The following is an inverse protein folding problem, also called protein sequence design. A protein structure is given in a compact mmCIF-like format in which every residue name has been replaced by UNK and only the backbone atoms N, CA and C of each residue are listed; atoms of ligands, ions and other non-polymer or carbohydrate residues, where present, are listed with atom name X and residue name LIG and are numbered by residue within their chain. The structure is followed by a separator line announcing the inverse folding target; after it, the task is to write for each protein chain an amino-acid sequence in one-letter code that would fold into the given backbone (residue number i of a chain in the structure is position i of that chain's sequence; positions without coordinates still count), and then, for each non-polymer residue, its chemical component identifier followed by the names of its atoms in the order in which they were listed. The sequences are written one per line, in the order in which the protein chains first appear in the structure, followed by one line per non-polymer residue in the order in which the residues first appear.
data_IF_790442940831
#
_entry.id   IF_790442940831
#
_cell.length_a   1.000
_cell.length_b   1.000
_cell.length_c   1.000
_cell.angle_alpha   90.00
_cell.angle_beta   90.00
_cell.angle_gamma   90.00
#
_symmetry.space_group_name_H-M   'P 1'
#
loop_
_entity.id
_entity.type
_entity.pdbx_description
1 polymer ?
#
# COMPACT_ATOMS: atom_id res chain seq x y z
N UNK A 1 2.98 -2.39 -10.08
CA UNK A 1 3.58 -2.48 -8.98
C UNK A 1 3.31 -1.16 -8.52
N UNK A 2 3.06 -0.08 -8.84
CA UNK A 2 2.71 1.34 -9.00
C UNK A 2 1.30 1.25 -8.12
N UNK A 3 0.69 0.63 -8.61
CA UNK A 3 -0.69 0.58 -7.31
C UNK A 3 -0.66 -0.12 -6.36
N UNK A 4 0.03 -1.54 -6.06
CA UNK A 4 0.47 -1.80 -4.59
C UNK A 4 1.42 -0.95 -3.74
N UNK A 5 1.51 -0.45 -3.82
CA UNK A 5 2.60 0.65 -3.01
C UNK A 5 1.62 2.01 -2.70
N UNK A 6 1.12 2.43 -3.51
CA UNK A 6 0.23 3.86 -3.10
C UNK A 6 -0.94 2.78 -2.32
N UNK A 7 -1.85 1.83 -2.50
CA UNK A 7 -3.08 1.05 -1.95
C UNK A 7 -2.21 0.79 -0.69
N UNK A 8 -0.81 0.64 -0.29
CA UNK A 8 -0.07 -0.25 1.08
C UNK A 8 0.10 1.26 2.08
N UNK A 9 0.65 2.36 1.47
CA UNK A 9 0.45 3.76 1.76
C UNK A 9 -0.89 4.25 2.41
N UNK A 10 -1.96 4.14 1.58
CA UNK A 10 -3.44 4.54 1.78
C UNK A 10 -3.55 3.57 3.41
N UNK A 11 -3.46 2.26 3.06
CA UNK A 11 -3.79 1.10 4.56
C UNK A 11 -2.75 1.88 5.62
N UNK A 12 -1.26 2.30 5.79
CA UNK A 12 -0.68 2.80 6.35
C UNK A 12 -1.21 4.08 7.51
N UNK A 13 -1.58 4.62 6.33
CA UNK A 13 -1.93 6.14 6.70
C UNK A 13 -3.66 6.24 7.32
N UNK A 14 -4.31 5.72 6.89
CA UNK A 14 -5.60 5.13 7.93
C UNK A 14 -5.36 4.45 8.74
N UNK A 15 -4.50 3.57 8.59
CA UNK A 15 -3.95 2.41 10.27
C UNK A 15 -3.57 3.47 11.03
N UNK A 16 -2.47 4.34 10.89
CA UNK A 16 -1.75 4.89 11.97
C UNK A 16 -3.13 5.67 12.24
N UNK A 17 -3.71 6.73 11.69
CA UNK A 17 -4.68 7.86 12.09
C UNK A 17 -5.99 7.72 12.97
N UNK A 18 -6.30 6.05 12.45
CA UNK A 18 -7.66 5.66 13.11
C UNK A 18 -7.46 4.87 13.68
N UNK A 19 -5.81 4.09 14.03
CA UNK A 19 -6.07 2.92 15.17
C UNK A 19 -6.88 1.73 14.44
N UNK A 20 -6.84 1.51 12.99
CA UNK A 20 -8.03 0.68 12.39
C UNK A 20 -7.51 0.35 10.91
N UNK A 21 -7.40 -0.89 10.36
CA UNK A 21 -7.49 -0.90 8.95
C UNK A 21 -8.19 -0.17 7.85
N UNK A 22 -7.55 0.37 6.66
CA UNK A 22 -8.53 0.25 5.91
C UNK A 22 -9.36 -0.61 5.58
N UNK A 23 -9.09 -1.90 5.27
CA UNK A 23 -9.95 -2.79 4.76
C UNK A 23 -9.23 -4.14 5.33
N UNK A 24 -9.63 -5.74 5.37
CA UNK A 24 -8.70 -6.88 5.95
C UNK A 24 -7.68 -7.28 5.49
N UNK A 25 -6.52 -7.17 6.61
CA UNK A 25 -5.36 -6.92 5.88
C UNK A 25 -4.85 -8.38 5.06
N UNK A 26 -4.15 -8.15 4.20
CA UNK A 26 -3.50 -9.60 3.17
C UNK A 26 -2.36 -8.99 2.93
N UNK A 27 -1.20 -8.24 3.30
CA UNK A 27 -0.29 -7.81 2.78
C UNK A 27 0.84 -8.37 3.41
N UNK A 28 1.93 -8.70 2.02
CA UNK A 28 2.88 -9.34 2.35
C UNK A 28 3.87 -8.80 1.95
N UNK A 29 5.12 -9.70 2.53
CA UNK A 29 6.69 -8.93 2.16
C UNK A 29 6.88 -9.52 0.37
N UNK A 30 6.89 -9.30 -0.37
CA UNK A 30 7.05 -9.63 -1.36
C UNK A 30 8.68 -9.35 -2.17
N UNK A 31 9.69 -9.66 -2.86
CA UNK A 31 10.61 -9.02 -3.61
C UNK A 31 10.89 -7.30 -3.73
N UNK A 32 9.88 -7.26 -4.45
CA UNK A 32 9.69 -5.30 -4.44
C UNK A 32 8.48 -4.85 -3.61
N UNK A 33 8.47 -5.33 -2.26
CA UNK A 33 7.66 -4.34 -1.46
C UNK A 33 6.62 -5.22 -1.09
N UNK A 34 5.81 -4.50 -0.11
CA UNK A 34 4.21 -5.07 0.14
C UNK A 34 3.82 -5.08 -1.05
N UNK A 35 2.84 -6.32 -1.02
CA UNK A 35 1.90 -7.04 -1.85
C UNK A 35 0.88 -7.41 -1.28
N UNK A 36 -0.42 -7.16 -1.53
CA UNK A 36 -1.50 -7.67 -1.16
C UNK A 36 -1.85 -8.34 -2.52
N UNK A 37 -1.98 -10.25 -2.19
CA UNK A 37 -2.09 -11.04 -3.33
C UNK A 37 -3.04 -11.13 -3.70
N UNK A 38 -4.35 -10.56 -2.99
CA UNK A 38 -5.11 -10.43 -4.25
C UNK A 38 -5.57 -9.60 -4.79
N UNK A 39 -5.21 -8.39 -4.38
CA UNK A 39 -4.89 -7.32 -5.15
C UNK A 39 -3.68 -7.47 -6.71
N UNK A 40 -2.71 -8.44 -6.28
CA UNK A 40 -2.05 -8.43 -7.21
C UNK A 40 -2.86 -9.82 -8.39
N UNK A 41 -3.47 -10.96 -7.98
CA UNK A 41 -4.44 -11.67 -8.59
C UNK A 41 -4.97 -11.20 -9.45
N UNK A 42 -6.08 -10.11 -8.76
CA UNK A 42 -7.02 -8.87 -10.08
C UNK A 42 -6.55 -7.97 -10.75
N UNK A 43 -5.41 -7.47 -10.67
CA UNK A 43 -4.77 -6.85 -11.81
C UNK A 43 -3.32 -7.50 -12.72
N UNK A 44 -3.42 -9.09 -12.28
CA UNK A 44 -2.58 -9.59 -12.94
C UNK A 44 -2.00 -9.16 -14.28
N UNK A 45 -3.54 -9.19 -14.90
CA UNK A 45 -3.36 -9.29 -16.49
C UNK A 45 -3.10 -7.89 -16.88
N UNK A 46 -3.21 -6.82 -15.89
CA UNK A 46 -2.84 -5.29 -16.25
C UNK A 46 -1.10 -4.85 -15.95
N UNK A 47 -0.77 -6.44 -15.40
CA UNK A 47 0.69 -5.97 -15.30
C UNK A 47 1.78 -6.12 -16.63
N UNK A 48 1.35 -6.53 -17.38
CA UNK A 48 1.77 -6.14 -19.01
C UNK A 48 1.57 -5.24 -19.62
N UNK A 49 0.50 -4.85 -19.93
CA UNK A 49 -0.33 -3.99 -20.68
C UNK A 49 -1.54 -3.48 -19.62
N UNK A 50 -2.04 -2.01 -19.79
CA UNK A 50 -3.10 -1.63 -19.56
C UNK A 50 -3.50 -1.22 -20.95
N UNK A 51 -4.93 -1.88 -21.01
CA UNK A 51 -5.84 -1.48 -22.07
C UNK A 51 -5.95 -0.04 -22.08
N UNK A 52 -6.09 0.18 -23.56
CA UNK A 52 -5.74 2.03 -24.05
C UNK A 52 -7.12 2.50 -23.64
N UNK A 53 -8.63 1.30 -23.98
CA UNK A 53 -9.90 1.21 -23.38
C UNK A 53 -10.02 0.83 -21.96
N UNK A 54 -9.48 0.76 -21.07
CA UNK A 54 -9.45 0.12 -20.05
C UNK A 54 -10.94 1.30 -19.39
N UNK A 55 -11.89 0.88 -19.50
CA UNK A 55 -13.20 1.43 -18.84
C UNK A 55 -12.72 1.62 -17.12
N UNK A 56 -12.66 2.31 -16.60
CA UNK A 56 -12.37 2.17 -15.03
C UNK A 56 -14.19 2.28 -14.54
N UNK A 57 -13.97 0.46 -14.00
CA UNK A 57 -15.39 -0.07 -13.63
C UNK A 57 -16.61 0.67 -13.98
N UNK A 58 -17.25 0.21 -14.89
CA UNK A 58 -18.64 0.65 -15.53
C UNK A 58 -19.67 0.88 -13.93
N UNK A 59 -19.28 0.30 -12.87
CA UNK A 59 -19.89 0.41 -11.64
C UNK A 59 -19.04 1.06 -10.51
N UNK A 60 -18.30 1.26 -10.53
CA UNK A 60 -17.71 1.88 -8.92
C UNK A 60 -18.22 3.09 -8.66
N UNK A 61 -18.67 3.10 -7.70
CA UNK A 61 -19.60 3.64 -6.47
C UNK A 61 -18.84 4.18 -5.48
N UNK A 62 -18.25 5.42 -5.68
CA UNK A 62 -17.47 6.34 -4.41
C UNK A 62 -18.47 6.24 -3.35
N UNK A 63 -19.51 5.94 -2.87
CA UNK A 63 -20.24 6.29 -1.69
C UNK A 63 -19.85 4.97 -0.95
N UNK A 64 -18.71 3.57 -1.22
CA UNK A 64 -18.69 2.51 -0.80
C UNK A 64 -17.77 2.82 0.24
N UNK A 65 -16.98 3.95 0.04
CA UNK A 65 -15.91 4.60 0.69
C UNK A 65 -16.17 5.88 1.71
N UNK A 66 -15.74 6.02 3.20
CA UNK A 66 -15.64 6.59 3.99
C UNK A 66 -15.49 8.07 3.53
N UNK A 67 -15.79 9.75 3.46
CA UNK A 67 -14.96 10.49 3.59
C UNK A 67 -13.64 10.52 3.62
N UNK A 68 -13.58 10.12 5.13
CA UNK A 68 -11.97 10.26 5.63
C UNK A 68 -11.11 9.15 4.80
N UNK A 69 -11.59 8.41 4.70
CA UNK A 69 -11.05 7.17 3.36
C UNK A 69 -10.77 7.78 2.13
N UNK A 70 -11.54 8.57 1.40
CA UNK A 70 -11.43 9.33 0.26
C UNK A 70 -10.18 10.49 0.48
N UNK A 71 -10.42 11.28 1.31
CA UNK A 71 -9.15 12.40 1.40
C UNK A 71 -7.93 11.39 1.57
N UNK A 72 -7.92 10.40 2.71
CA UNK A 72 -6.49 9.72 2.39
C UNK A 72 -6.43 9.28 1.24
N UNK A 73 -6.80 8.39 0.37
CA UNK A 73 -6.88 7.87 -0.93
C UNK A 73 -6.43 9.48 -1.84
N UNK A 74 -6.61 10.82 -1.62
CA UNK A 74 -6.79 11.94 -2.39
C UNK A 74 -5.08 12.65 -1.95
N UNK A 75 -4.52 12.48 -0.71
CA UNK A 75 -3.61 12.33 0.04
C UNK A 75 -2.55 11.73 -0.60
N UNK A 76 -2.61 10.29 -0.59
CA UNK A 76 -1.81 9.72 -1.44
C UNK A 76 -1.36 9.58 -2.55
N UNK A 77 -2.12 10.07 -3.30
CA UNK A 77 -2.08 10.34 -4.95
C UNK A 77 -1.43 11.51 -5.75
N UNK A 78 -1.74 13.01 -4.82
CA UNK A 78 -1.36 14.16 -4.51
C UNK A 78 0.08 13.94 -4.32
N UNK A 79 0.55 13.46 -3.15
CA UNK A 79 2.11 12.82 -2.50
C UNK A 79 2.93 12.06 -3.75
N UNK A 80 2.43 10.95 -4.14
CA UNK A 80 3.07 10.37 -4.33
C UNK A 80 2.53 9.72 -5.93
N UNK A 81 1.29 9.88 -6.52
CA UNK A 81 1.03 9.56 -7.66
C UNK A 81 2.12 9.61 -8.57
N UNK A 82 2.91 10.73 -8.30
CA UNK A 82 4.07 11.08 -9.86
C UNK A 82 4.97 10.40 -9.28
N UNK A 83 5.25 9.32 -8.55
CA UNK A 83 6.36 8.95 -8.50
C UNK A 83 6.56 7.92 -8.86
N UNK A 84 7.86 7.33 -9.28
CA UNK A 84 8.32 6.33 -10.37
C UNK A 84 8.10 4.53 -9.51
N UNK A 85 7.84 3.45 -10.19
CA UNK A 85 7.38 2.02 -9.66
C UNK A 85 8.39 2.28 -8.13
N UNK A 86 10.12 2.06 -9.10
CA UNK A 86 10.74 1.79 -8.21
C UNK A 86 11.06 3.03 -7.20
N UNK A 87 11.14 4.32 -7.36
CA UNK A 87 11.06 5.27 -6.32
C UNK A 87 10.01 5.05 -4.93
N UNK A 88 8.94 4.73 -5.17
CA UNK A 88 8.33 3.88 -4.05
C UNK A 88 8.38 2.33 -3.48
N UNK A 89 8.81 1.27 -4.37
CA UNK A 89 9.98 0.28 -3.64
C UNK A 89 10.80 0.77 -2.67
N UNK A 90 11.51 2.01 -2.79
CA UNK A 90 13.16 2.35 -2.30
C UNK A 90 12.08 2.58 -1.10
N UNK A 91 11.18 3.76 -0.46
CA UNK A 91 10.32 3.88 0.29
C UNK A 91 10.19 2.94 0.98
N UNK A 92 9.15 2.04 0.55
CA UNK A 92 8.76 0.69 1.28
C UNK A 92 10.10 -0.41 1.82
N UNK A 93 11.15 -0.60 1.21
CA UNK A 93 12.32 -0.74 1.77
C UNK A 93 12.86 0.00 2.98
N UNK A 94 13.05 1.16 3.43
CA UNK A 94 13.42 1.84 4.43
C UNK A 94 14.05 0.79 5.25
N UNK A 95 15.62 1.22 5.98
CA UNK A 95 15.30 0.54 7.52
C UNK A 95 14.88 0.03 8.59
N UNK A 96 13.97 -0.81 9.02
CA UNK A 96 13.48 -1.72 9.88
C UNK A 96 11.92 -1.43 9.59
N UNK A 97 12.02 -0.81 8.34
CA UNK A 97 10.36 -0.75 7.73
C UNK A 97 9.81 -2.18 8.09
N UNK A 98 8.49 -1.98 8.01
CA UNK A 98 7.35 -3.54 8.33
C UNK A 98 7.72 -4.73 6.89
N UNK A 99 7.98 -4.16 6.28
CA UNK A 99 8.75 -4.70 4.89
C UNK A 99 10.17 -5.37 5.15
N UNK A 100 11.26 -4.54 5.43
CA UNK A 100 12.52 -4.81 5.77
C UNK A 100 12.40 -6.38 7.29
N UNK A 101 11.32 -5.66 7.86
CA UNK A 101 10.93 -6.71 9.12
C UNK A 101 10.31 -8.09 9.11
N UNK A 102 9.69 -8.32 7.84
CA UNK A 102 8.88 -9.34 7.63
C UNK A 102 9.47 -10.33 6.36
N UNK A 103 10.29 -9.53 5.35
CA UNK A 103 10.78 -10.68 3.91
C UNK A 103 11.69 -11.02 4.75
N UNK A 104 11.52 -12.60 4.25
CA UNK A 104 12.75 -13.78 4.10
C UNK A 104 12.93 -13.70 2.84
N UNK A 105 14.44 -14.15 2.65
CA UNK A 105 15.07 -13.95 0.98
C UNK A 105 14.56 -14.99 0.35
N UNK A 106 14.29 -15.98 1.54
CA UNK A 106 13.83 -17.70 1.17
C UNK A 106 12.85 -17.56 0.39
N UNK A 107 11.55 -16.74 0.82
CA UNK A 107 10.06 -16.96 0.53
C UNK A 107 9.89 -15.92 0.04
N UNK A 108 9.42 -16.13 -1.33
CA UNK A 108 9.04 -14.92 -1.96
C UNK A 108 7.33 -14.67 -1.60
N UNK A 109 6.86 -15.21 -1.35
CA UNK A 109 5.51 -14.96 -0.56
C UNK A 109 5.29 -15.85 1.02
N UNK A 110 4.36 -15.48 1.54
CA UNK A 110 3.92 -15.84 3.19
C UNK A 110 4.15 -15.25 3.76
N UNK A 111 4.77 -14.18 3.78
CA UNK A 111 5.48 -13.18 4.67
C UNK A 111 5.03 -12.01 5.27
N UNK A 112 3.86 -12.62 5.84
CA UNK A 112 2.68 -11.12 6.54
C UNK A 112 3.24 -10.39 6.74
N UNK A 113 2.63 -9.10 6.78
CA UNK A 113 2.71 -7.93 7.67
C UNK A 113 1.51 -7.42 8.09
N UNK A 114 2.14 -7.82 9.23
CA UNK A 114 0.36 -7.31 10.38
C UNK A 114 0.80 -5.99 10.65
N UNK A 115 -0.36 -5.68 11.22
CA UNK A 115 -0.69 -4.14 11.77
C UNK A 115 0.14 -3.92 12.62
N UNK A 116 0.60 -4.45 13.94
CA UNK A 116 1.05 -4.54 14.66
C UNK A 116 2.85 -4.03 14.23
N UNK A 117 2.71 -4.37 13.11
CA UNK A 117 4.07 -4.20 12.81
C UNK A 117 4.37 -2.34 12.03
N UNK A 118 3.12 -2.46 11.79
CA UNK A 118 3.16 -1.22 10.75
C UNK A 118 2.80 0.12 11.71
N UNK A 119 2.11 -0.52 12.78
CA UNK A 119 1.44 0.66 13.53
C UNK A 119 3.07 0.47 14.59
N UNK A 120 4.12 -0.18 15.04
CA UNK A 120 5.18 -0.13 15.74
C UNK A 120 6.08 0.79 14.76
N UNK A 121 6.07 0.24 13.63
CA UNK A 121 7.38 1.33 12.84
C UNK A 121 7.29 2.83 13.15
N UNK A 122 5.76 3.19 12.33
CA UNK A 122 5.26 4.70 12.40
C UNK A 122 4.82 5.06 13.77
N UNK A 123 4.85 4.55 14.96
CA UNK A 123 4.73 5.02 16.38
C UNK A 123 6.68 5.44 16.32
N UNK A 124 7.81 4.32 16.09
CA UNK A 124 9.07 4.69 16.57
C UNK A 124 9.64 5.91 15.70
N UNK A 125 9.06 6.06 14.45
CA UNK A 125 9.44 7.14 13.61
C UNK A 125 8.90 8.53 14.11
N UNK A 126 7.92 8.34 14.96
CA UNK A 126 7.43 9.64 15.80
C UNK A 126 6.83 10.76 14.63
N UNK A 127 6.45 11.90 15.05
CA UNK A 127 5.56 12.63 14.50
C UNK A 127 6.48 13.25 13.71
N UNK A 128 7.55 13.23 13.44
CA UNK A 128 8.21 13.46 12.13
C UNK A 128 8.19 13.02 10.71
N UNK A 129 6.94 12.02 10.70
CA UNK A 129 6.39 11.32 9.26
C UNK A 129 4.84 12.33 9.53
N UNK A 130 5.46 13.39 9.21
CA UNK A 130 4.43 14.39 8.85
C UNK A 130 3.80 13.94 7.80
N UNK A 131 2.80 13.70 7.35
CA UNK A 131 1.83 13.09 6.47
C UNK A 131 1.42 14.71 5.71
N UNK A 132 1.71 15.74 6.13
CA UNK A 132 2.05 17.30 5.68
C UNK A 132 2.43 17.45 3.98
#
# INVERSE_FOLDING_TARGET
MKLQKLVFFAYCQHLIKFKKPFFKNDWEAWEYGPCSPKLYLKTLEYTKKIPKDLKIIENFNISCFKPQQIQIMDNILKKYGSYTANRLVMLTHEVDSPWTRSFLFKDWSLNPITDKRILKFYEEKGEHFQWK
#
